data_IF_149502535236
#
_entry.id   IF_149502535236
#
_cell.length_a   1.000
_cell.length_b   1.000
_cell.length_c   1.000
_cell.angle_alpha   90.00
_cell.angle_beta   90.00
_cell.angle_gamma   90.00
#
_symmetry.space_group_name_H-M   'P 1'
#
loop_
_entity.id
_entity.type
_entity.pdbx_description
1 polymer ?
#
# COMPACT_ATOMS: atom_id res chain seq x y z
N UNK A 1 22.34 -35.25 -7.23
CA UNK A 1 21.38 -35.37 -5.84
C UNK A 1 21.48 -33.53 -5.37
N UNK A 2 20.50 -33.33 -5.98
CA UNK A 2 19.96 -31.74 -5.03
C UNK A 2 18.88 -31.83 -5.65
N UNK A 3 17.58 -32.12 -4.89
CA UNK A 3 15.89 -31.65 -5.75
C UNK A 3 15.29 -31.90 -4.38
N UNK A 4 15.82 -31.69 -2.88
CA UNK A 4 14.61 -31.61 -1.90
C UNK A 4 14.67 -30.57 -0.61
N UNK A 5 14.59 -29.38 -1.36
CA UNK A 5 15.24 -28.35 -0.49
C UNK A 5 13.82 -27.29 -0.73
N UNK A 6 12.98 -27.22 -1.86
CA UNK A 6 11.98 -26.36 -1.85
C UNK A 6 10.52 -26.54 -1.22
N UNK A 7 10.20 -27.62 -0.74
CA UNK A 7 8.59 -27.83 -0.28
C UNK A 7 8.66 -27.90 1.27
N UNK A 8 9.77 -26.87 1.78
CA UNK A 8 9.48 -27.07 3.69
C UNK A 8 9.47 -26.14 4.42
N UNK A 9 9.01 -24.65 3.42
CA UNK A 9 8.76 -23.20 3.85
C UNK A 9 7.28 -23.04 4.61
N UNK A 10 6.61 -23.50 3.49
CA UNK A 10 5.09 -23.49 3.45
C UNK A 10 4.28 -23.68 4.56
N UNK A 11 4.65 -24.79 5.09
CA UNK A 11 4.14 -25.84 6.51
C UNK A 11 3.88 -25.11 8.06
N UNK A 12 4.07 -24.33 8.35
CA UNK A 12 4.51 -23.59 9.31
C UNK A 12 2.83 -22.50 9.90
N UNK A 13 2.72 -22.34 9.09
CA UNK A 13 1.60 -21.33 9.50
C UNK A 13 0.06 -21.58 9.00
N UNK A 14 -0.37 -23.15 9.32
CA UNK A 14 -1.97 -23.77 10.11
C UNK A 14 -2.43 -24.10 11.20
N UNK A 15 -2.84 -22.87 11.44
CA UNK A 15 -3.23 -23.14 12.75
C UNK A 15 -4.71 -22.12 13.29
N UNK A 16 -5.90 -22.38 12.97
CA UNK A 16 -6.94 -22.19 13.17
C UNK A 16 -7.31 -20.62 11.90
N UNK A 17 -7.85 -20.89 10.76
CA UNK A 17 -9.06 -19.98 10.76
C UNK A 17 -10.52 -21.10 9.60
N UNK A 18 -11.33 -21.03 9.89
CA UNK A 18 -12.58 -21.63 9.22
C UNK A 18 -12.81 -21.37 8.13
N UNK A 19 -12.03 -20.38 7.15
CA UNK A 19 -12.29 -20.17 6.16
C UNK A 19 -10.73 -20.25 5.18
N UNK A 20 -10.07 -20.09 5.17
CA UNK A 20 -8.63 -20.48 4.66
C UNK A 20 -9.06 -21.52 3.23
N UNK A 21 -8.47 -21.61 2.10
CA UNK A 21 -8.56 -22.87 0.83
C UNK A 21 -7.65 -23.80 1.98
N UNK A 22 -8.48 -25.38 2.49
CA UNK A 22 -7.69 -26.54 2.55
C UNK A 22 -7.10 -27.06 1.69
N UNK A 23 -6.15 -27.80 2.95
CA UNK A 23 -4.51 -28.60 1.55
C UNK A 23 -5.34 -29.16 0.44
N UNK A 24 -6.10 -29.71 0.36
CA UNK A 24 -6.96 -30.48 -0.51
C UNK A 24 -7.55 -29.42 -1.85
N UNK A 25 -8.11 -28.44 -1.40
CA UNK A 25 -8.71 -27.52 -2.32
C UNK A 25 -7.31 -26.53 -3.27
N UNK A 26 -6.08 -26.11 -1.99
CA UNK A 26 -5.04 -25.59 -2.97
C UNK A 26 -4.45 -26.76 -3.68
N UNK A 27 -4.04 -27.96 -3.63
CA UNK A 27 -3.64 -29.10 -4.43
C UNK A 27 -4.37 -29.05 -5.67
N UNK A 28 -5.73 -29.19 -5.37
CA UNK A 28 -6.57 -28.89 -6.78
C UNK A 28 -6.31 -27.70 -7.43
N UNK A 29 -6.23 -26.61 -7.08
CA UNK A 29 -6.45 -25.16 -7.98
C UNK A 29 -4.57 -25.69 -8.44
N UNK A 30 -3.10 -26.02 -7.86
CA UNK A 30 -2.06 -26.12 -8.17
C UNK A 30 -2.06 -27.14 -9.42
N UNK A 31 -2.70 -27.71 -9.66
CA UNK A 31 -2.79 -28.63 -11.12
C UNK A 31 -2.88 -27.97 -12.07
N UNK A 32 -3.75 -26.68 -11.99
CA UNK A 32 -4.16 -25.68 -12.96
C UNK A 32 -2.86 -24.80 -13.03
N UNK A 33 -1.97 -24.52 -14.47
CA UNK A 33 -0.88 -24.64 -14.87
C UNK A 33 -0.78 -22.82 -14.51
N UNK A 34 -1.92 -21.98 -14.66
CA UNK A 34 -2.06 -20.60 -14.50
C UNK A 34 -1.57 -20.10 -12.88
N UNK A 35 -2.69 -20.85 -12.35
CA UNK A 35 -2.68 -20.56 -10.80
C UNK A 35 -1.59 -20.80 -10.39
N UNK A 36 -0.84 -22.16 -10.78
CA UNK A 36 0.71 -22.58 -10.36
C UNK A 36 2.01 -21.53 -10.60
N UNK A 37 1.80 -20.87 -12.12
CA UNK A 37 2.53 -19.79 -12.11
C UNK A 37 2.61 -18.73 -11.55
N UNK A 38 1.22 -17.79 -11.18
CA UNK A 38 0.47 -16.97 -10.21
C UNK A 38 0.94 -17.27 -9.19
N UNK A 39 1.31 -18.91 -8.34
CA UNK A 39 1.55 -18.68 -7.14
C UNK A 39 3.25 -18.86 -6.86
N UNK A 40 4.00 -19.35 -8.02
CA UNK A 40 5.22 -19.39 -8.19
C UNK A 40 5.34 -17.45 -8.10
N UNK A 41 4.96 -16.50 -9.08
CA UNK A 41 5.55 -15.38 -8.92
C UNK A 41 5.13 -14.87 -7.64
N UNK A 42 4.08 -14.92 -7.08
CA UNK A 42 4.21 -14.79 -5.50
C UNK A 42 4.84 -14.67 -4.44
N UNK A 43 5.58 -16.26 -4.46
CA UNK A 43 6.82 -16.79 -3.69
C UNK A 43 7.90 -16.12 -4.55
N UNK A 44 8.34 -15.62 -5.49
CA UNK A 44 9.41 -14.54 -6.18
C UNK A 44 8.89 -13.48 -5.35
N UNK A 45 8.19 -13.17 -5.16
CA UNK A 45 8.40 -11.43 -4.89
C UNK A 45 8.24 -11.71 -3.19
N UNK A 46 7.52 -12.48 -2.36
CA UNK A 46 7.84 -12.67 -1.08
C UNK A 46 9.43 -13.02 -0.66
N UNK A 47 10.12 -14.19 -1.54
CA UNK A 47 11.28 -14.67 -1.13
C UNK A 47 12.31 -13.71 -1.05
N UNK A 48 12.14 -12.47 -2.15
CA UNK A 48 12.83 -11.25 -2.33
C UNK A 48 12.87 -10.31 -1.42
N UNK A 49 11.54 -9.72 -1.06
CA UNK A 49 10.66 -9.22 -0.17
C UNK A 49 11.43 -9.20 1.47
N UNK A 50 11.79 -10.58 1.63
CA UNK A 50 12.14 -11.08 3.18
C UNK A 50 13.26 -10.58 3.07
N UNK A 51 14.26 -10.89 1.82
CA UNK A 51 16.26 -10.29 2.05
C UNK A 51 16.13 -8.95 1.84
N UNK A 52 15.03 -8.14 1.40
CA UNK A 52 15.38 -6.74 1.53
C UNK A 52 15.04 -6.14 2.92
N UNK A 53 13.80 -6.49 3.14
CA UNK A 53 13.30 -5.65 4.41
C UNK A 53 14.25 -6.18 5.80
N UNK A 54 13.87 -4.82 6.94
CA UNK A 54 14.72 -5.34 7.91
C UNK A 54 13.31 -5.97 9.08
N UNK A 55 13.94 -6.76 9.73
CA UNK A 55 13.08 -7.78 10.63
C UNK A 55 11.74 -7.34 11.17
N UNK A 56 11.65 -6.25 11.48
CA UNK A 56 10.71 -5.47 12.23
C UNK A 56 9.83 -4.96 10.52
N UNK A 57 9.98 -4.72 10.11
CA UNK A 57 8.91 -4.63 8.99
C UNK A 57 8.62 -5.91 7.79
N UNK A 58 9.50 -6.71 8.02
CA UNK A 58 9.16 -8.10 7.40
C UNK A 58 7.70 -8.89 8.65
N UNK A 59 8.12 -8.44 9.75
CA UNK A 59 7.11 -9.45 10.31
C UNK A 59 5.80 -8.32 10.33
N UNK A 60 5.71 -7.20 10.47
CA UNK A 60 4.57 -6.57 9.92
C UNK A 60 3.85 -6.79 8.77
N UNK A 61 4.81 -7.49 7.50
CA UNK A 61 4.33 -8.53 6.08
C UNK A 61 3.71 -9.35 6.42
N UNK A 62 4.52 -10.12 7.14
CA UNK A 62 4.25 -11.63 7.19
C UNK A 62 2.83 -11.36 8.19
N UNK A 63 2.39 -10.14 9.14
CA UNK A 63 0.95 -10.63 10.06
C UNK A 63 0.04 -9.98 8.59
N UNK A 64 -0.04 -9.04 7.90
CA UNK A 64 -1.03 -8.54 6.42
C UNK A 64 -0.49 -9.79 5.72
N UNK A 65 0.17 -10.51 5.45
CA UNK A 65 0.36 -11.63 4.53
C UNK A 65 -0.63 -12.86 5.01
N UNK A 66 -0.61 -13.37 6.62
CA UNK A 66 -1.11 -14.09 7.03
C UNK A 66 -3.08 -13.62 6.86
N UNK A 67 -3.22 -12.38 7.37
CA UNK A 67 -4.69 -12.24 7.19
C UNK A 67 -5.16 -12.03 5.65
N UNK A 68 -4.29 -11.70 4.43
CA UNK A 68 -4.50 -12.12 3.30
C UNK A 68 -5.12 -13.63 3.25
N UNK A 69 -3.79 -14.45 3.41
CA UNK A 69 -4.18 -15.58 3.11
C UNK A 69 -5.43 -16.31 3.96
N UNK A 70 -5.85 -16.14 5.21
CA UNK A 70 -6.66 -16.12 6.49
C UNK A 70 -7.90 -16.03 5.86
N UNK A 71 -8.54 -14.72 5.14
CA UNK A 71 -9.87 -14.40 4.37
C UNK A 71 -9.86 -13.58 3.60
N UNK A 72 -9.02 -12.55 3.33
CA UNK A 72 -9.15 -11.88 2.13
C UNK A 72 -9.10 -11.97 1.15
N UNK A 73 -7.96 -13.04 0.39
CA UNK A 73 -8.06 -13.77 -0.21
C UNK A 73 -9.61 -14.75 -0.50
N UNK A 74 -9.81 -15.15 -0.05
CA UNK A 74 -10.77 -16.04 -0.08
C UNK A 74 -12.54 -15.48 -0.41
N UNK A 75 -12.62 -14.77 0.57
CA UNK A 75 -13.75 -13.18 0.31
C UNK A 75 -13.62 -13.09 -0.73
N UNK A 76 -12.42 -12.18 -0.99
CA UNK A 76 -12.39 -11.60 -2.94
C UNK A 76 -12.51 -12.63 -3.82
N UNK A 77 -12.04 -13.60 -4.38
CA UNK A 77 -11.99 -14.52 -4.84
C UNK A 77 -13.86 -15.40 -4.59
N UNK A 78 -14.25 -15.00 -3.80
CA UNK A 78 -15.83 -15.13 -3.65
C UNK A 78 -16.46 -14.29 -4.48
N UNK A 79 -16.32 -13.01 -4.41
CA UNK A 79 -16.96 -11.81 -4.84
C UNK A 79 -16.55 -12.09 -6.55
N UNK A 80 -15.38 -12.35 -6.62
CA UNK A 80 -15.56 -12.73 -8.46
C UNK A 80 -15.85 -13.50 -8.91
N UNK A 81 -15.95 -14.96 -8.33
CA UNK A 81 -17.19 -15.60 -8.55
C UNK A 81 -18.25 -15.51 -8.75
N UNK A 82 -19.55 -14.45 -7.53
CA UNK A 82 -20.67 -14.78 -7.39
C UNK A 82 -20.67 -13.44 -8.18
N UNK A 83 -20.08 -12.63 -8.16
CA UNK A 83 -20.21 -11.39 -9.32
C UNK A 83 -20.03 -11.05 -10.61
N UNK A 84 -18.73 -11.72 -10.36
CA UNK A 84 -17.73 -11.32 -11.87
C UNK A 84 -17.83 -12.75 -12.37
N UNK A 85 -18.76 -13.80 -12.28
CA UNK A 85 -18.83 -15.03 -12.75
C UNK A 85 -17.63 -15.68 -13.52
N UNK A 86 -16.64 -15.41 -12.95
CA UNK A 86 -15.54 -16.34 -12.98
C UNK A 86 -15.51 -17.73 -12.29
N UNK A 87 -14.65 -18.71 -13.29
CA UNK A 87 -14.59 -20.08 -12.24
C UNK A 87 -13.73 -20.01 -11.18
N UNK A 88 -13.39 -20.56 -10.31
CA UNK A 88 -12.90 -20.71 -9.17
C UNK A 88 -11.67 -20.76 -9.63
N UNK A 89 -10.75 -21.30 -10.56
CA UNK A 89 -9.31 -21.27 -10.82
C UNK A 89 -9.05 -19.92 -11.29
N UNK A 90 -9.86 -19.12 -12.36
CA UNK A 90 -9.53 -18.00 -12.80
C UNK A 90 -9.69 -16.59 -11.38
N UNK A 91 -10.52 -17.15 -10.53
CA UNK A 91 -10.74 -16.13 -9.49
C UNK A 91 -9.22 -16.02 -8.49
N UNK A 92 -9.05 -17.68 -8.11
CA UNK A 92 -7.42 -17.60 -7.18
C UNK A 92 -6.55 -17.29 -7.74
N UNK A 93 -6.91 -17.30 -8.92
CA UNK A 93 -5.59 -16.87 -9.83
C UNK A 93 -5.45 -15.52 -10.29
N UNK A 94 -6.05 -14.62 -10.26
CA UNK A 94 -6.35 -13.18 -10.46
C UNK A 94 -6.22 -12.18 -9.00
N UNK A 95 -6.58 -13.46 -7.88
CA UNK A 95 -6.15 -12.62 -6.30
C UNK A 95 -4.77 -12.77 -6.30
N UNK A 96 -4.27 -14.01 -6.61
CA UNK A 96 -2.82 -14.16 -6.43
C UNK A 96 -1.77 -13.46 -6.95
N UNK A 97 -2.28 -13.23 -8.58
CA UNK A 97 -1.41 -12.29 -9.40
C UNK A 97 -1.47 -10.77 -8.39
N UNK A 98 -2.65 -10.27 -8.62
CA UNK A 98 -3.04 -8.98 -7.61
C UNK A 98 -2.23 -8.54 -6.52
N UNK A 99 -2.16 -10.04 -5.56
CA UNK A 99 -1.38 -9.75 -4.34
C UNK A 99 -0.31 -9.69 -4.93
N UNK A 100 0.62 -10.14 -5.72
CA UNK A 100 1.73 -10.70 -5.75
C UNK A 100 2.21 -9.00 -6.75
N UNK A 101 1.66 -8.44 -7.24
CA UNK A 101 1.77 -6.76 -7.41
C UNK A 101 1.96 -5.79 -6.80
N UNK A 102 0.72 -6.03 -5.43
CA UNK A 102 0.74 -5.43 -4.78
C UNK A 102 1.54 -4.92 -3.33
N UNK A 103 1.72 -6.45 -3.26
CA UNK A 103 3.39 -6.68 -2.53
C UNK A 103 4.18 -5.80 -2.28
N UNK A 104 5.12 -5.70 -2.89
CA UNK A 104 6.13 -4.42 -2.56
C UNK A 104 5.24 -3.17 -2.01
N UNK A 105 4.42 -2.76 -2.71
CA UNK A 105 3.30 -0.99 -2.58
C UNK A 105 3.51 -1.14 -0.26
N UNK A 106 2.90 -2.53 -0.18
CA UNK A 106 2.59 -3.13 1.15
C UNK A 106 3.93 -3.27 2.30
N UNK A 107 4.91 -3.75 1.45
CA UNK A 107 6.48 -3.50 2.40
C UNK A 107 6.86 -2.37 2.30
N UNK A 108 6.71 -1.90 1.17
CA UNK A 108 7.37 0.12 1.86
C UNK A 108 6.63 0.46 2.62
N UNK A 109 5.06 0.41 2.71
CA UNK A 109 4.19 1.12 3.57
C UNK A 109 4.43 -0.04 5.69
N UNK A 110 5.29 -0.95 5.45
CA UNK A 110 5.52 -1.86 6.52
C UNK A 110 7.00 -1.10 7.14
N UNK A 111 7.70 -0.74 6.09
CA UNK A 111 8.97 -0.32 6.07
C UNK A 111 8.83 1.19 6.72
N UNK A 112 8.24 2.12 5.90
CA UNK A 112 7.82 3.16 6.45
C UNK A 112 7.44 3.66 7.91
N UNK A 113 6.68 2.79 8.12
CA UNK A 113 5.49 2.81 9.75
C UNK A 113 6.62 2.15 10.72
N UNK A 114 7.39 1.29 10.16
CA UNK A 114 8.61 0.99 11.55
C UNK A 114 10.04 1.30 11.29
N UNK A 115 10.57 1.97 10.59
CA UNK A 115 11.78 2.35 9.79
C UNK A 115 11.65 4.21 9.29
N UNK A 116 10.79 4.96 10.23
CA UNK A 116 11.09 6.14 10.12
C UNK A 116 12.31 7.16 10.03
N UNK A 117 12.73 7.98 9.96
CA UNK A 117 13.88 8.68 9.58
C UNK A 117 14.14 9.99 9.18
N UNK A 118 13.95 11.02 9.77
CA UNK A 118 14.08 12.28 9.25
C UNK A 118 12.77 12.83 8.87
N UNK A 119 13.15 12.96 7.36
CA UNK A 119 11.13 13.59 6.97
C UNK A 119 10.67 12.19 6.06
N UNK A 120 11.55 11.09 6.57
CA UNK A 120 11.12 9.66 5.88
C UNK A 120 9.77 9.36 6.52
N UNK A 121 8.86 8.59 6.62
CA UNK A 121 7.64 7.75 7.06
C UNK A 121 6.06 7.93 6.63
N UNK A 122 5.67 7.08 7.17
CA UNK A 122 4.28 7.28 6.44
C UNK A 122 3.18 8.54 7.84
N UNK A 123 2.31 8.92 7.15
CA UNK A 123 1.60 10.18 7.62
C UNK A 123 0.22 10.11 7.59
N UNK A 124 -0.60 10.55 8.41
CA UNK A 124 -1.89 10.15 8.35
C UNK A 124 -2.56 11.39 8.36
N UNK A 125 -3.42 11.85 8.19
CA UNK A 125 -4.64 13.22 8.15
C UNK A 125 -5.50 12.49 8.84
N UNK A 126 -6.25 13.14 9.93
CA UNK A 126 -7.89 12.55 10.14
C UNK A 126 -8.63 13.60 9.99
N UNK A 127 -9.96 13.04 9.89
CA UNK A 127 -10.96 14.44 9.75
C UNK A 127 -11.47 14.65 11.76
N UNK A 128 -11.60 15.80 11.39
CA UNK A 128 -11.95 17.13 12.06
C UNK A 128 -12.49 16.19 13.79
N UNK A 129 -11.86 16.29 14.60
CA UNK A 129 -12.01 15.69 15.59
C UNK A 129 -12.75 14.15 15.89
N UNK A 130 -11.98 13.34 14.58
CA UNK A 130 -12.69 12.09 14.29
C UNK A 130 -10.95 11.50 14.41
N UNK A 131 -11.01 9.79 15.04
CA UNK A 131 -10.06 9.04 14.56
C UNK A 131 -9.97 8.61 13.40
N UNK A 132 -10.99 8.87 12.13
CA UNK A 132 -11.14 8.23 11.06
C UNK A 132 -9.84 9.28 9.73
N UNK A 133 -9.32 8.46 9.39
CA UNK A 133 -8.06 8.48 8.43
C UNK A 133 -8.93 8.97 6.95
N UNK A 134 -8.38 10.40 6.88
CA UNK A 134 -8.98 11.06 5.79
C UNK A 134 -8.08 11.14 4.25
N UNK A 135 -6.52 10.94 4.89
CA UNK A 135 -5.57 11.10 3.74
C UNK A 135 -4.09 10.65 4.34
N UNK A 136 -3.85 9.85 3.33
CA UNK A 136 -2.42 9.42 4.21
C UNK A 136 -1.22 10.09 2.78
N UNK A 137 -0.09 10.03 3.40
CA UNK A 137 1.17 10.71 2.64
C UNK A 137 2.67 9.96 3.43
N UNK A 138 2.86 8.93 2.27
CA UNK A 138 4.03 8.21 2.33
C UNK A 138 5.19 9.00 2.07
N UNK A 139 6.51 9.41 2.56
CA UNK A 139 7.42 10.22 1.91
C UNK A 139 9.06 9.16 2.23
N UNK A 140 9.85 9.06 0.76
CA UNK A 140 10.95 8.13 0.91
C UNK A 140 12.19 8.97 0.46
N UNK A 141 13.14 8.94 1.20
CA UNK A 141 14.29 9.51 0.28
C UNK A 141 14.47 8.49 -1.56
N UNK A 142 15.02 8.94 -2.19
CA UNK A 142 15.27 8.53 -3.57
C UNK A 142 16.93 8.97 -3.36
N UNK A 143 17.19 9.69 -3.23
CA UNK A 143 18.80 10.50 -2.78
C UNK A 143 19.02 10.98 -2.00
N UNK A 144 19.07 10.31 -0.57
CA UNK A 144 19.27 11.11 0.72
C UNK A 144 20.19 12.22 0.57
N UNK A 145 21.29 11.68 0.39
CA UNK A 145 22.80 12.76 0.04
C UNK A 145 22.33 13.98 -0.38
N UNK A 146 21.48 13.95 -1.44
CA UNK A 146 20.92 14.88 -2.19
C UNK A 146 19.79 15.51 -1.80
N UNK A 147 19.17 14.96 -1.10
CA UNK A 147 17.82 15.49 0.06
C UNK A 147 17.22 15.01 -1.18
N UNK A 148 17.02 14.42 -2.09
CA UNK A 148 15.71 13.83 -3.15
C UNK A 148 14.85 12.89 -2.37
N UNK A 149 13.70 13.20 -2.83
CA UNK A 149 12.48 12.54 -2.29
C UNK A 149 11.06 12.32 -3.53
N UNK A 150 10.95 10.87 -3.01
CA UNK A 150 9.21 10.93 -3.52
C UNK A 150 8.42 10.79 -2.73
N UNK A 151 7.11 11.58 -2.71
CA UNK A 151 6.40 11.76 -1.97
C UNK A 151 4.61 11.29 -3.00
N UNK A 152 3.75 9.84 -2.08
CA UNK A 152 2.56 9.56 -2.54
C UNK A 152 1.75 10.15 -1.67
N UNK A 153 1.03 10.64 -2.11
CA UNK A 153 -0.76 11.16 -1.28
C UNK A 153 -1.52 10.36 -1.91
N UNK A 154 -2.65 9.44 -1.09
CA UNK A 154 -3.89 9.02 -1.10
C UNK A 154 -5.17 9.67 -0.46
N UNK A 155 -5.68 10.48 -0.68
CA UNK A 155 -6.73 10.95 0.17
C UNK A 155 -8.26 10.73 -0.38
N UNK A 156 -8.88 10.45 0.60
CA UNK A 156 -10.59 10.12 0.25
C UNK A 156 -11.32 11.20 1.14
N UNK A 157 -12.78 11.30 0.27
CA UNK A 157 -13.53 12.53 0.76
C UNK A 157 -14.97 11.98 0.44
N UNK A 158 -15.72 12.02 2.00
CA UNK A 158 -17.09 11.44 1.53
C UNK A 158 -17.94 13.60 0.98
N UNK A 159 -18.01 12.08 -0.11
CA UNK A 159 -18.68 14.41 -0.74
C UNK A 159 -20.04 13.86 -1.01
N UNK A 160 -20.88 13.11 -0.27
CA UNK A 160 -22.37 13.34 0.14
C UNK A 160 -22.50 12.21 1.98
N UNK A 161 -22.42 13.23 3.06
CA UNK A 161 -22.63 12.97 4.22
C UNK A 161 -24.23 11.57 4.61
N UNK A 162 -24.69 11.51 3.46
CA UNK A 162 -26.42 10.70 3.58
C UNK A 162 -25.79 9.53 2.53
N UNK A 163 -24.54 9.19 1.87
CA UNK A 163 -24.80 8.54 1.03
C UNK A 163 -23.02 7.70 1.53
N UNK A 164 -23.14 6.29 1.96
CA UNK A 164 -21.57 6.26 2.47
C UNK A 164 -20.92 5.40 1.59
N UNK A 165 -21.33 5.58 0.01
CA UNK A 165 -20.97 4.57 -0.84
C UNK A 165 -20.57 6.16 -1.79
N UNK A 166 -20.69 7.38 -1.65
CA UNK A 166 -20.08 8.51 -2.53
C UNK A 166 -18.43 9.09 -1.64
N UNK A 167 -17.61 8.12 -1.74
CA UNK A 167 -16.37 8.83 -2.05
C UNK A 167 -16.05 9.44 -2.96
N UNK A 168 -14.97 10.34 -3.27
CA UNK A 168 -13.87 10.81 -4.09
C UNK A 168 -12.94 10.81 -3.71
N UNK A 169 -11.56 10.26 -4.29
CA UNK A 169 -10.21 9.89 -4.21
C UNK A 169 -9.24 10.68 -5.18
N UNK A 170 -8.50 10.86 -4.27
CA UNK A 170 -7.53 11.80 -4.91
C UNK A 170 -6.13 10.80 -5.05
N UNK A 171 -5.30 10.52 -6.23
CA UNK A 171 -4.00 9.88 -5.85
C UNK A 171 -2.79 11.13 -6.47
N UNK A 172 -2.26 10.89 -5.89
CA UNK A 172 -0.98 12.25 -6.28
C UNK A 172 0.77 11.75 -6.07
N UNK A 173 1.24 11.44 -6.97
CA UNK A 173 2.67 11.27 -6.53
C UNK A 173 3.81 12.29 -7.07
N UNK A 174 4.95 12.90 -6.39
CA UNK A 174 4.98 13.60 -6.76
C UNK A 174 6.96 13.29 -6.13
N UNK A 175 8.01 13.88 -7.13
CA UNK A 175 9.31 13.86 -6.36
C UNK A 175 9.88 15.63 -6.07
N UNK A 176 10.16 15.25 -5.54
CA UNK A 176 11.04 16.89 -5.03
C UNK A 176 12.05 16.82 -4.00
N UNK A 177 12.56 18.31 -3.14
CA UNK A 177 13.93 17.88 -2.77
C UNK A 177 13.45 18.69 -1.44
N UNK A 178 14.19 18.06 -0.21
CA UNK A 178 14.34 18.84 1.11
C UNK A 178 15.43 19.30 0.70
N UNK A 179 14.94 20.57 1.83
CA UNK A 179 15.85 22.18 1.69
C UNK A 179 16.92 21.39 3.01
N UNK A 180 17.14 20.52 3.68
CA UNK A 180 18.01 20.65 4.59
C UNK A 180 17.50 20.98 6.35
N UNK A 181 16.75 21.15 6.11
CA UNK A 181 15.49 21.94 7.82
C UNK A 181 14.59 21.33 7.58
N UNK A 182 13.31 22.15 7.22
CA UNK A 182 12.16 21.34 7.56
C UNK A 182 11.14 21.49 6.34
N UNK A 183 11.76 21.45 5.37
CA UNK A 183 10.21 22.20 3.80
C UNK A 183 11.00 20.61 2.72
N UNK A 184 10.16 20.75 1.88
CA UNK A 184 10.00 19.77 1.00
C UNK A 184 9.18 20.47 -0.17
N UNK A 185 9.72 20.62 -1.41
CA UNK A 185 8.97 21.04 -2.51
C UNK A 185 9.07 20.01 -3.30
N UNK A 186 7.37 19.85 -3.68
CA UNK A 186 6.99 18.68 -4.37
C UNK A 186 6.43 19.34 -5.45
N UNK A 187 6.62 19.17 -6.95
CA UNK A 187 6.56 19.36 -8.39
C UNK A 187 6.16 17.67 -9.47
N UNK A 188 5.10 18.65 -9.86
CA UNK A 188 4.13 17.50 -10.46
C UNK A 188 5.26 17.71 -12.11
N UNK A 189 4.94 16.32 -12.77
CA UNK A 189 5.90 16.12 -14.31
C UNK A 189 5.13 16.59 -15.09
N UNK A 190 4.05 16.64 -14.99
CA UNK A 190 3.16 17.24 -16.27
C UNK A 190 3.08 18.91 -16.20
N UNK A 191 2.55 18.97 -14.70
CA UNK A 191 2.24 20.72 -14.58
C UNK A 191 3.17 20.98 -13.34
N UNK A 192 4.42 21.24 -14.15
CA UNK A 192 5.15 22.09 -13.31
C UNK A 192 4.97 23.33 -12.01
N UNK A 193 3.48 23.64 -12.56
CA UNK A 193 2.95 25.03 -11.50
C UNK A 193 1.97 24.53 -10.14
N UNK A 194 2.07 22.85 -10.52
CA UNK A 194 1.15 22.00 -9.38
C UNK A 194 2.57 21.91 -8.67
N UNK A 195 2.08 22.73 -7.64
CA UNK A 195 3.52 22.63 -6.17
C UNK A 195 2.68 22.61 -5.33
N UNK A 196 3.08 20.91 -4.35
CA UNK A 196 2.75 21.04 -3.00
C UNK A 196 3.95 21.55 -1.93
N UNK A 197 3.48 22.23 -1.34
CA UNK A 197 5.02 22.67 0.07
C UNK A 197 4.77 21.92 1.03
N UNK A 198 5.57 20.98 1.69
CA UNK A 198 5.64 20.54 2.91
C UNK A 198 6.54 21.04 4.08
N UNK A 199 6.14 21.44 4.88
CA UNK A 199 6.52 21.90 6.21
C UNK A 199 6.27 21.00 7.63
N UNK A 200 7.34 20.51 7.72
CA UNK A 200 7.58 19.81 9.25
C UNK A 200 7.80 20.34 10.24
N UNK A 201 7.26 19.99 11.05
CA UNK A 201 7.05 20.14 12.86
C UNK A 201 7.16 19.02 13.54
N UNK A 202 8.46 18.60 14.08
CA UNK A 202 8.56 17.22 14.56
C UNK A 202 7.86 16.12 14.17
N UNK A 203 6.66 15.20 14.91
CA UNK A 203 5.87 14.30 14.12
C UNK A 203 4.82 14.64 13.12
N UNK A 204 4.57 16.15 12.84
CA UNK A 204 3.62 16.56 11.96
C UNK A 204 4.19 17.03 11.10
N UNK A 205 3.50 17.23 9.60
CA UNK A 205 3.65 17.77 8.44
C UNK A 205 2.28 18.78 7.78
N UNK A 206 2.45 19.78 7.88
CA UNK A 206 1.92 21.04 7.13
C UNK A 206 2.06 20.76 5.38
N UNK A 207 0.57 21.14 5.08
CA UNK A 207 0.78 20.88 3.22
C UNK A 207 0.33 21.60 2.90
N UNK A 208 0.77 22.47 1.93
CA UNK A 208 -0.35 23.71 0.89
C UNK A 208 0.30 23.42 -0.21
N UNK A 209 -0.63 23.44 -1.47
CA UNK A 209 -0.49 23.44 -2.60
C UNK A 209 -1.15 24.84 -3.19
N UNK A 210 -0.32 24.86 -4.52
CA UNK A 210 -1.13 26.04 -5.55
C UNK A 210 -2.45 25.91 -6.25
N UNK A 211 -2.80 27.20 -6.50
CA UNK A 211 -4.14 27.08 -6.53
C UNK A 211 -4.03 26.35 -8.53
N UNK A 212 -2.88 25.81 -9.08
CA UNK A 212 -2.52 25.06 -9.92
C UNK A 212 -3.40 23.82 -10.20
N UNK A 213 -3.45 23.28 -9.12
CA UNK A 213 -4.16 21.92 -8.82
C UNK A 213 -5.87 22.04 -9.44
N UNK A 214 -6.05 23.12 -8.77
CA UNK A 214 -7.79 22.77 -9.12
C UNK A 214 -7.60 23.37 -10.86
N UNK A 215 -6.72 24.50 -11.09
CA UNK A 215 -7.11 24.45 -12.61
C UNK A 215 -6.93 24.08 -13.08
N UNK A 216 -5.81 22.62 -12.71
CA UNK A 216 -5.65 21.37 -13.77
C UNK A 216 -6.94 20.17 -13.71
N UNK A 217 -7.13 20.93 -12.62
CA UNK A 217 -8.25 19.27 -12.42
C UNK A 217 -7.93 18.25 -11.80
N UNK A 218 -6.94 18.66 -11.16
CA UNK A 218 -6.10 17.35 -10.53
C UNK A 218 -6.36 15.93 -10.28
N UNK A 219 -7.74 16.43 -9.18
CA UNK A 219 -8.72 15.35 -8.45
C UNK A 219 -9.99 15.88 -8.75
N UNK A 220 -11.04 14.95 -8.23
CA UNK A 220 -11.91 15.02 -8.22
C UNK A 220 -13.11 16.22 -7.19
N UNK A 221 -14.29 16.80 -7.57
CA UNK A 221 -14.56 18.01 -6.76
C UNK A 221 -14.46 17.63 -5.07
N UNK A 222 -14.00 18.72 -4.72
CA UNK A 222 -13.53 19.00 -3.15
C UNK A 222 -12.47 18.33 -2.66
N UNK A 223 -11.56 17.78 -3.42
CA UNK A 223 -10.29 17.42 -2.99
C UNK A 223 -9.17 18.07 -2.70
N UNK A 224 -8.40 18.05 -2.00
CA UNK A 224 -7.52 18.75 -1.68
C UNK A 224 -6.46 18.17 -0.39
N UNK A 225 -4.99 18.14 -0.58
CA UNK A 225 -3.69 17.85 -0.21
C UNK A 225 -3.36 18.48 0.97
N UNK A 226 -4.05 19.62 0.95
CA UNK A 226 -4.60 20.80 1.66
C UNK A 226 -4.45 20.17 3.00
N UNK A 227 -3.87 20.17 4.38
CA UNK A 227 -3.78 19.95 5.46
C UNK A 227 -2.52 19.39 6.66
N UNK A 228 -2.90 18.92 7.96
CA UNK A 228 -1.67 18.67 8.51
C UNK A 228 -1.78 17.37 9.08
N UNK A 229 -1.23 16.31 8.42
CA UNK A 229 -0.71 15.02 8.50
C UNK A 229 0.08 14.54 9.60
N UNK A 230 -0.33 13.96 10.77
CA UNK A 230 0.40 13.36 11.77
C UNK A 230 1.18 11.66 11.33
N UNK A 231 2.67 11.80 11.25
CA UNK A 231 3.71 10.67 11.86
C UNK A 231 2.53 9.56 12.32
N UNK A 232 2.84 8.30 11.38
CA UNK A 232 2.07 7.20 12.05
C UNK A 232 3.41 5.84 12.21
N UNK A 233 3.41 5.56 13.47
CA UNK A 233 4.88 4.75 13.91
C UNK A 233 4.11 3.22 14.54
N UNK A 234 4.49 2.16 14.10
CA UNK A 234 4.25 1.27 14.49
C UNK A 234 5.35 0.52 14.98
N UNK A 235 5.18 -0.03 16.68
CA UNK A 235 6.05 -0.23 17.29
C UNK A 235 6.17 -2.05 17.49
#
# INVERSE_FOLDING_TARGET
>A
MTRKIFALILVILFSSCAYALSDSEYKELMKNKEFAEADKELNVVWARLKKELPKNAFELLQADQRQWLGRKRDDNAKALIDEGGMSKVEAYTSETLDRAEHLPEIADTCYLLTNPDGIQGWYVEYAVNSEEEIGTLAIKYTDRKNGKVIASFEVAYQVNPDSPESYSQGLWEAEGNFDGKNTVKLTDKEYPDCIATLTFDGDKVKVETTDAFNEHAMFGAGITLNGTYERKVVK
#
